data_IF_073308684948
#
_entry.id   IF_073308684948
#
_cell.length_a   1.000
_cell.length_b   1.000
_cell.length_c   1.000
_cell.angle_alpha   90.00
_cell.angle_beta   90.00
_cell.angle_gamma   90.00
#
_symmetry.space_group_name_H-M   'P 1'
#
loop_
_entity.id
_entity.type
_entity.pdbx_description
1 polymer ?
#
# COMPACT_ATOMS: atom_id res chain seq x y z
N UNK A 1 -2.92 -13.41 -14.48
CA UNK A 1 -2.23 -12.26 -15.74
C UNK A 1 -1.93 -10.62 -15.22
N UNK A 2 -2.64 -10.18 -14.94
CA UNK A 2 -2.39 -8.53 -14.34
C UNK A 2 -1.53 -8.66 -13.37
N UNK A 3 -1.54 -9.59 -12.45
CA UNK A 3 -1.07 -9.72 -11.09
C UNK A 3 0.24 -9.97 -10.90
N UNK A 4 0.22 -10.88 -11.72
CA UNK A 4 2.32 -11.36 -11.78
C UNK A 4 2.80 -10.42 -12.56
N UNK A 5 2.58 -9.48 -13.97
CA UNK A 5 3.27 -8.34 -14.52
C UNK A 5 3.44 -7.74 -12.86
N UNK A 6 2.66 -7.18 -12.39
CA UNK A 6 2.47 -5.87 -11.27
C UNK A 6 3.65 -6.35 -10.38
N UNK A 7 3.71 -8.02 -10.05
CA UNK A 7 4.58 -8.69 -8.84
C UNK A 7 5.74 -8.25 -9.55
N UNK A 8 5.46 -8.77 -10.74
CA UNK A 8 7.52 -8.99 -11.69
C UNK A 8 8.37 -7.40 -11.68
N UNK A 9 7.25 -6.45 -11.63
CA UNK A 9 7.54 -5.32 -11.44
C UNK A 9 7.83 -4.35 -10.60
N UNK A 10 7.47 -4.94 -9.14
CA UNK A 10 7.56 -4.99 -8.05
C UNK A 10 8.88 -5.41 -7.47
N UNK A 11 8.94 -6.65 -7.78
CA UNK A 11 10.37 -7.04 -7.16
C UNK A 11 12.00 -6.54 -8.14
N UNK A 12 11.40 -5.61 -9.21
CA UNK A 12 12.27 -5.33 -10.36
C UNK A 12 12.61 -3.84 -9.13
N UNK A 13 12.00 -3.14 -8.57
CA UNK A 13 12.21 -2.17 -8.04
C UNK A 13 13.70 -2.02 -6.84
N UNK A 14 14.51 -1.65 -7.52
CA UNK A 14 15.93 -1.17 -6.74
C UNK A 14 15.35 -0.44 -5.62
N UNK A 15 15.31 -0.93 -4.69
CA UNK A 15 14.39 -0.22 -3.40
C UNK A 15 14.72 -1.06 -1.66
N UNK A 16 15.38 -2.53 -1.75
CA UNK A 16 15.33 -3.51 -0.94
C UNK A 16 13.86 -4.15 -0.56
N UNK A 17 14.02 -5.36 0.08
CA UNK A 17 12.63 -5.93 0.21
C UNK A 17 11.50 -5.40 1.14
N UNK A 18 11.85 -4.55 1.77
CA UNK A 18 10.88 -3.31 2.69
C UNK A 18 9.61 -2.56 1.70
N UNK A 19 10.25 -2.05 0.45
CA UNK A 19 10.14 -1.16 -0.52
C UNK A 19 9.23 -1.93 -1.54
N UNK A 20 9.28 -3.06 -2.01
CA UNK A 20 8.77 -3.95 -2.51
C UNK A 20 7.51 -4.30 -1.99
N UNK A 21 7.84 -4.87 -0.75
CA UNK A 21 6.80 -5.23 0.06
C UNK A 21 5.61 -3.83 0.62
N UNK A 22 6.10 -2.90 0.59
CA UNK A 22 4.99 -1.70 1.22
C UNK A 22 4.00 -1.49 -0.48
N UNK A 23 5.47 -1.64 -1.58
CA UNK A 23 4.29 -1.40 -2.77
C UNK A 23 3.71 -1.94 -3.49
N UNK A 24 4.00 -3.37 -2.96
CA UNK A 24 3.29 -4.90 -3.66
C UNK A 24 1.56 -4.44 -2.93
N UNK A 25 2.13 -4.14 -1.30
CA UNK A 25 0.47 -4.04 -0.78
C UNK A 25 0.01 -2.85 -1.14
N UNK A 26 0.49 -1.66 -1.50
CA UNK A 26 -0.31 -0.43 -1.53
C UNK A 26 -1.19 -0.63 -2.83
N UNK A 27 -0.33 -1.60 -4.00
CA UNK A 27 -0.95 -1.52 -5.53
C UNK A 27 -1.97 -2.98 -5.09
N UNK A 28 -2.29 -3.72 -4.40
CA UNK A 28 -3.01 -4.60 -4.05
C UNK A 28 -4.30 -4.17 -3.86
N UNK A 29 -3.76 -3.41 -2.44
CA UNK A 29 -5.20 -2.55 -1.81
C UNK A 29 -5.76 -1.14 -2.67
N UNK A 30 -4.94 -0.52 -3.53
CA UNK A 30 -5.39 0.06 -4.23
C UNK A 30 -6.31 -0.97 -5.67
N UNK A 31 -6.03 -1.97 -6.21
CA UNK A 31 -7.03 -2.61 -7.03
C UNK A 31 -7.83 -3.45 -6.40
N UNK A 32 -7.81 -3.93 -4.97
CA UNK A 32 -8.83 -4.36 -4.19
C UNK A 32 -9.86 -2.91 -3.82
N UNK A 33 -9.93 -1.71 -3.19
CA UNK A 33 -10.06 -0.31 -3.19
C UNK A 33 -10.63 -1.29 -1.61
N UNK A 34 -9.80 -1.74 -0.78
CA UNK A 34 -10.09 -2.01 0.34
C UNK A 34 -8.21 -2.18 1.30
N UNK A 35 -7.83 -1.73 2.17
CA UNK A 35 -7.12 -2.03 2.97
C UNK A 35 -6.69 -3.37 3.50
N UNK A 36 -7.61 -3.69 4.44
CA UNK A 36 -7.91 -4.82 4.74
C UNK A 36 -7.63 -6.18 3.49
N UNK A 37 -8.64 -5.96 2.46
CA UNK A 37 -8.52 -7.04 1.46
C UNK A 37 -7.19 -7.22 0.21
N UNK A 38 -6.76 -5.77 0.68
CA UNK A 38 -5.67 -5.68 -0.42
C UNK A 38 -4.32 -6.24 0.28
N UNK A 39 -4.42 -6.42 1.74
CA UNK A 39 -3.24 -6.80 2.72
C UNK A 39 -3.87 -8.04 2.94
N UNK A 40 -4.24 -8.81 3.22
CA UNK A 40 -4.81 -10.64 2.69
C UNK A 40 -4.20 -11.05 1.64
N UNK A 41 -4.50 -10.27 0.27
CA UNK A 41 -4.30 -11.04 -0.85
C UNK A 41 -2.51 -11.02 -0.94
N UNK A 42 -2.42 -9.75 -0.32
CA UNK A 42 -0.68 -9.66 -0.66
C UNK A 42 0.39 -10.22 0.26
N UNK A 43 -0.26 -10.63 1.38
CA UNK A 43 0.32 -11.25 2.33
C UNK A 43 0.35 -12.88 1.71
N UNK A 44 -1.10 -13.44 1.34
CA UNK A 44 -0.96 -14.53 1.10
C UNK A 44 -0.67 -14.98 -0.41
N UNK A 45 -0.23 -14.07 -1.17
CA UNK A 45 0.74 -14.41 -2.34
C UNK A 45 1.93 -13.91 -2.16
N UNK A 46 2.71 -13.15 -0.96
CA UNK A 46 3.64 -12.89 -0.84
C UNK A 46 4.28 -13.23 0.28
N UNK A 47 3.86 -13.71 0.91
CA UNK A 47 4.32 -13.57 2.61
C UNK A 47 5.25 -14.62 2.69
N UNK A 48 5.29 -15.90 2.38
CA UNK A 48 6.58 -16.78 2.04
C UNK A 48 7.45 -16.29 1.70
N UNK A 49 7.82 -15.92 0.26
CA UNK A 49 8.75 -15.21 -0.27
C UNK A 49 9.18 -13.80 0.92
N UNK A 50 8.39 -13.46 1.32
CA UNK A 50 9.07 -12.16 2.19
C UNK A 50 9.51 -12.38 3.36
N UNK A 51 8.96 -13.70 3.75
CA UNK A 51 9.65 -14.56 5.10
C UNK A 51 11.23 -14.89 5.18
N UNK A 52 11.03 -15.51 3.62
CA UNK A 52 12.88 -16.19 3.29
C UNK A 52 13.02 -15.20 2.75
N UNK A 53 13.22 -14.20 2.37
CA UNK A 53 13.91 -13.06 1.97
C UNK A 53 14.28 -12.45 3.87
N UNK A 54 13.20 -12.35 4.48
CA UNK A 54 13.67 -11.50 6.00
C UNK A 54 14.44 -12.20 6.49
N UNK A 55 14.33 -13.91 6.45
CA UNK A 55 15.40 -14.68 7.16
C UNK A 55 17.04 -14.41 6.29
N UNK A 56 16.80 -14.51 5.13
CA UNK A 56 18.36 -13.74 4.31
C UNK A 56 18.73 -13.10 4.55
N UNK A 57 17.68 -11.91 4.82
CA UNK A 57 18.47 -10.53 5.16
C UNK A 57 18.41 -10.04 6.30
N UNK A 58 18.63 -10.87 7.38
CA UNK A 58 17.66 -10.44 9.20
C UNK A 58 16.94 -9.59 9.77
N UNK A 59 15.85 -9.56 8.86
CA UNK A 59 14.80 -8.52 8.96
C UNK A 59 13.58 -8.93 9.83
N UNK A 60 13.07 -8.13 11.03
CA UNK A 60 12.50 -8.87 11.43
C UNK A 60 11.12 -8.76 10.85
N UNK A 61 10.03 -10.15 11.03
CA UNK A 61 8.72 -10.05 10.48
C UNK A 61 7.56 -9.22 10.92
N UNK A 62 8.17 -8.51 12.25
CA UNK A 62 7.53 -7.81 12.79
C UNK A 62 7.12 -6.51 11.97
N UNK A 63 8.34 -5.54 11.90
CA UNK A 63 9.02 -4.68 10.93
C UNK A 63 8.33 -4.61 9.41
N UNK A 64 8.20 -6.06 8.87
CA UNK A 64 7.85 -6.13 7.36
C UNK A 64 6.30 -6.19 7.43
N UNK A 65 5.38 -6.46 8.80
CA UNK A 65 4.17 -6.44 9.11
C UNK A 65 3.59 -5.11 9.42
N UNK A 66 4.52 -4.13 9.76
CA UNK A 66 4.08 -2.95 10.13
C UNK A 66 4.62 -1.97 8.82
N UNK A 67 5.34 -2.10 7.58
CA UNK A 67 5.37 -2.09 6.51
C UNK A 67 4.31 -2.30 4.92
N UNK A 68 3.52 -3.45 5.55
CA UNK A 68 2.80 -4.07 4.35
C UNK A 68 1.30 -3.10 5.08
N UNK A 69 1.17 -2.93 5.97
CA UNK A 69 0.22 -2.43 7.17
C UNK A 69 0.05 -0.73 6.73
N UNK A 70 1.19 -0.46 6.44
CA UNK A 70 1.06 0.93 6.01
C UNK A 70 1.02 1.34 4.72
N UNK A 71 1.91 0.25 3.93
CA UNK A 71 1.82 0.33 2.41
C UNK A 71 0.14 -0.37 1.68
N UNK A 72 -0.59 -1.00 2.77
CA UNK A 72 -2.29 -1.12 2.26
C UNK A 72 -3.05 -0.23 2.39
N UNK A 73 -2.55 0.63 3.56
CA UNK A 73 -3.73 1.84 4.24
C UNK A 73 -3.42 3.30 2.74
N UNK A 74 -2.46 3.08 1.91
CA UNK A 74 -2.16 4.41 1.07
C UNK A 74 -3.28 4.85 -0.10
N UNK A 75 -3.48 3.75 -0.55
CA UNK A 75 -4.44 3.54 -1.70
C UNK A 75 -5.52 2.77 -1.75
N UNK A 76 -6.16 2.87 -0.40
CA UNK A 76 -7.37 1.90 -0.85
C UNK A 76 -8.37 3.01 -0.60
N UNK A 77 -8.46 3.93 -1.02
CA UNK A 77 -9.92 5.14 -1.38
C UNK A 77 -9.72 5.38 -2.81
N UNK A 78 -9.54 4.35 -3.75
CA UNK A 78 -9.78 4.49 -5.30
C UNK A 78 -10.98 4.54 -5.66
N UNK A 79 -11.63 5.38 -6.97
CA UNK A 79 -13.07 5.43 -7.15
C UNK A 79 -14.25 4.65 -7.01
N UNK A 80 -13.47 3.49 -6.54
CA UNK A 80 -14.43 1.99 -6.59
C UNK A 80 -14.51 1.64 -5.06
N UNK A 81 -13.98 2.39 -4.33
CA UNK A 81 -14.00 2.35 -2.85
C UNK A 81 -15.50 2.00 -2.28
N UNK A 82 -16.04 1.18 -2.22
CA UNK A 82 -17.53 1.80 -1.67
C UNK A 82 -17.83 2.35 -0.10
N UNK A 83 -16.48 2.80 0.55
CA UNK A 83 -16.82 3.53 1.63
C UNK A 83 -16.85 4.79 1.39
N UNK A 84 -16.05 5.55 0.03
CA UNK A 84 -15.96 6.67 -0.53
C UNK A 84 -17.53 6.66 -1.53
N UNK A 85 -18.32 5.78 -1.82
CA UNK A 85 -19.39 5.83 -2.52
C UNK A 85 -20.21 5.79 -1.79
N UNK A 86 -20.51 5.51 0.02
CA UNK A 86 -21.14 5.53 1.09
C UNK A 86 -21.32 7.22 1.20
N UNK A 87 -19.81 7.47 2.14
CA UNK A 87 -19.97 8.43 2.00
C UNK A 87 -20.66 9.70 0.98
N UNK A 88 -20.01 9.60 -0.13
CA UNK A 88 -20.84 10.91 -1.06
C UNK A 88 -22.37 11.21 -1.18
N UNK A 89 -22.95 9.63 -1.19
CA UNK A 89 -24.18 8.80 -1.00
C UNK A 89 -24.95 9.79 -0.28
N UNK A 90 -24.27 9.76 1.55
CA UNK A 90 -24.75 10.13 2.68
C UNK A 90 -24.69 11.82 2.76
N UNK A 91 -23.25 12.05 2.10
CA UNK A 91 -23.28 13.89 1.88
C UNK A 91 -23.82 14.37 1.22
N UNK A 92 -24.32 13.45 0.06
CA UNK A 92 -25.36 14.45 -0.95
C UNK A 92 -24.50 14.98 -1.85
N UNK A 93 -23.42 14.55 -1.69
CA UNK A 93 -22.32 15.12 -3.07
C UNK A 93 -22.06 14.69 -3.97
N UNK A 94 -21.86 14.89 -5.27
CA UNK A 94 -21.27 14.07 -6.46
C UNK A 94 -20.26 14.14 -6.56
N UNK A 95 -19.48 12.67 -6.90
CA UNK A 95 -18.46 12.02 -7.34
C UNK A 95 -17.74 12.91 -8.18
N UNK A 96 -17.91 14.09 -9.08
CA UNK A 96 -17.34 15.12 -9.47
C UNK A 96 -17.04 16.30 -8.82
N UNK A 97 -17.65 16.81 -7.92
CA UNK A 97 -17.43 17.51 -6.79
C UNK A 97 -15.98 17.15 -5.55
N UNK A 98 -16.47 16.31 -5.17
CA UNK A 98 -15.83 16.02 -3.90
C UNK A 98 -14.79 15.11 -3.79
N UNK A 99 -14.98 13.98 -5.52
CA UNK A 99 -13.53 13.29 -5.35
C UNK A 99 -12.05 13.86 -5.21
N UNK A 100 -11.56 14.95 -6.49
CA UNK A 100 -10.85 15.89 -6.07
C UNK A 100 -10.18 16.28 -4.44
N UNK A 101 -11.07 16.11 -3.83
CA UNK A 101 -10.82 16.62 -2.38
C UNK A 101 -10.12 15.15 -1.51
N UNK A 102 -10.99 14.35 -2.07
CA UNK A 102 -10.60 12.82 -1.22
C UNK A 102 -9.30 11.96 -2.12
N UNK A 103 -9.06 12.07 -3.60
CA UNK A 103 -7.75 11.95 -3.56
C UNK A 103 -6.64 13.18 -3.12
N UNK A 104 -6.90 14.34 -2.93
CA UNK A 104 -5.87 15.12 -2.40
C UNK A 104 -5.60 14.80 -0.54
N UNK A 105 -6.71 14.32 0.22
CA UNK A 105 -6.62 13.85 1.55
C UNK A 105 -6.16 12.41 1.55
N UNK A 106 -6.72 11.45 0.53
CA UNK A 106 -6.48 10.17 0.90
C UNK A 106 -5.15 9.65 0.07
N UNK A 107 -4.80 9.95 -1.17
CA UNK A 107 -3.76 9.35 -1.71
C UNK A 107 -2.74 10.08 -1.62
N UNK A 108 -2.46 11.64 -1.85
CA UNK A 108 -1.84 12.53 -1.48
C UNK A 108 -0.94 12.59 -0.78
N UNK A 109 -1.89 13.08 1.08
CA UNK A 109 -1.25 12.76 1.73
C UNK A 109 -0.61 11.68 2.10
N UNK A 110 -1.02 10.52 1.83
CA UNK A 110 -0.35 9.17 2.17
C UNK A 110 0.43 8.65 1.33
N UNK A 111 0.97 9.12 0.26
CA UNK A 111 1.65 9.05 -0.53
C UNK A 111 2.51 9.77 0.01
N UNK A 112 2.72 11.45 0.24
CA UNK A 112 3.76 12.28 1.26
C UNK A 112 4.36 11.76 2.20
N UNK A 113 3.28 10.89 3.12
CA UNK A 113 3.67 10.19 4.23
C UNK A 113 4.39 9.08 4.14
N UNK A 114 4.15 8.17 2.98
CA UNK A 114 5.09 7.06 2.57
C UNK A 114 6.48 7.58 1.73
N UNK A 115 6.49 8.70 0.97
CA UNK A 115 7.76 9.28 1.07
C UNK A 115 8.76 9.86 2.28
N UNK A 116 8.18 10.14 2.88
CA UNK A 116 8.29 10.87 4.02
C UNK A 116 9.47 9.72 4.88
N UNK A 117 8.83 8.30 5.66
CA UNK A 117 8.95 7.44 5.93
C UNK A 117 9.97 6.70 5.39
N UNK A 118 9.98 6.61 4.09
CA UNK A 118 10.93 5.81 3.16
C UNK A 118 12.13 6.95 3.43
N UNK A 119 12.35 8.21 3.30
CA UNK A 119 13.12 9.08 3.43
C UNK A 119 13.73 8.69 4.47
N UNK A 120 13.03 8.61 5.88
CA UNK A 120 13.41 9.07 7.40
C UNK A 120 14.18 7.81 7.39
N UNK A 121 13.85 6.17 7.37
CA UNK A 121 14.12 4.90 7.14
C UNK A 121 15.37 5.00 6.59
N UNK A 122 15.56 5.28 5.31
CA UNK A 122 16.73 5.71 4.23
C UNK A 122 18.24 6.06 5.04
N UNK A 123 18.03 7.36 6.07
CA UNK A 123 18.64 8.26 6.72
C UNK A 123 18.68 7.89 8.16
N UNK A 124 18.02 7.50 8.85
CA UNK A 124 18.20 7.44 10.54
C UNK A 124 17.97 5.86 10.74
N UNK A 125 18.12 5.18 9.68
CA UNK A 125 17.82 3.53 10.05
C UNK A 125 16.95 3.08 11.08
N UNK A 126 16.17 2.13 10.54
CA UNK A 126 15.22 1.03 10.83
C UNK A 126 14.41 1.55 12.75
N UNK A 127 13.07 1.83 12.39
CA UNK A 127 12.57 2.48 13.61
C UNK A 127 11.19 1.31 13.74
#
# INVERSE_FOLDING_TARGET
>A
PAFEAVRDWVLSIEGGPLVGLALATNVLSALTGSASGGLTIALGALGETYMQLAATHGIDPALMHRVAVIGAATLDSLPHNGAVVTLLAVCGATHRESYFDIVMVAIVGALLALAAVIAVGATVGSF
#
